data_IF_425204029293
#
_entry.id   IF_425204029293
#
_cell.length_a   1.000
_cell.length_b   1.000
_cell.length_c   1.000
_cell.angle_alpha   90.00
_cell.angle_beta   90.00
_cell.angle_gamma   90.00
#
_symmetry.space_group_name_H-M   'P 1'
#
loop_
_entity.id
_entity.type
_entity.pdbx_description
1 polymer ?
#
# COMPACT_ATOMS: atom_id res chain seq x y z
N UNK A 1 32.72 -1.00 2.26
CA UNK A 1 31.09 -0.98 2.28
C UNK A 1 30.26 -0.38 3.90
N UNK A 2 30.16 0.88 4.30
CA UNK A 2 29.54 1.32 5.15
C UNK A 2 29.02 0.36 5.97
N UNK A 3 29.33 -0.27 7.24
CA UNK A 3 28.50 -1.17 8.23
C UNK A 3 27.71 -0.09 8.68
N UNK A 4 26.66 -0.38 8.97
CA UNK A 4 25.08 0.21 9.39
C UNK A 4 25.31 -0.96 11.02
N UNK A 5 25.17 0.14 11.94
CA UNK A 5 24.99 -0.28 13.52
C UNK A 5 23.96 0.71 13.92
N UNK A 6 23.39 1.21 13.36
CA UNK A 6 22.15 1.86 14.30
C UNK A 6 21.35 1.90 12.94
N UNK A 7 20.57 1.55 12.76
CA UNK A 7 19.35 1.99 11.90
C UNK A 7 17.71 2.16 12.21
N UNK A 8 17.07 3.37 11.59
CA UNK A 8 15.40 3.76 12.39
C UNK A 8 14.97 3.35 10.76
N UNK A 9 13.81 2.49 11.44
CA UNK A 9 12.93 2.49 10.27
C UNK A 9 11.64 2.87 10.51
N UNK A 10 11.02 3.15 9.58
CA UNK A 10 9.49 3.38 10.04
C UNK A 10 8.66 2.75 8.51
N UNK A 11 7.57 1.93 9.30
CA UNK A 11 6.80 1.05 8.34
C UNK A 11 5.43 1.66 8.45
N UNK A 12 4.99 1.73 7.22
CA UNK A 12 3.38 3.03 7.04
C UNK A 12 2.99 1.60 5.90
N UNK A 13 1.68 0.74 6.86
CA UNK A 13 1.19 -0.48 6.24
C UNK A 13 -0.01 0.33 5.02
N UNK A 14 -0.92 -0.81 4.22
CA UNK A 14 -1.60 0.12 3.45
C UNK A 14 -2.87 -0.27 4.06
N UNK A 15 -4.18 -0.29 3.04
CA UNK A 15 -5.25 0.12 3.82
C UNK A 15 -6.05 -1.11 4.68
N UNK A 16 -5.16 -1.48 5.52
CA UNK A 16 -5.08 -2.44 6.59
C UNK A 16 -5.91 -2.54 7.38
N UNK A 17 -6.96 -2.65 8.07
CA UNK A 17 -7.58 -2.84 9.51
C UNK A 17 -7.33 -3.60 11.06
N UNK A 18 -6.28 -4.65 10.54
CA UNK A 18 -5.33 -5.23 11.34
C UNK A 18 -4.31 -5.14 12.74
N UNK A 19 -3.83 -3.57 12.26
CA UNK A 19 -3.20 -2.65 13.26
C UNK A 19 -1.61 -3.58 13.64
N UNK A 20 -1.26 -3.21 14.31
CA UNK A 20 0.50 -3.07 14.95
C UNK A 20 0.94 -4.15 14.96
N UNK A 21 -0.53 -5.10 15.98
CA UNK A 21 0.23 -6.31 17.06
C UNK A 21 0.31 -7.75 15.63
N UNK A 22 -0.95 -7.38 14.81
CA UNK A 22 -0.42 -8.55 13.01
C UNK A 22 0.53 -8.12 12.17
N UNK A 23 0.83 -6.57 12.38
CA UNK A 23 2.50 -6.42 11.41
C UNK A 23 3.70 -7.04 12.37
N UNK A 24 3.67 -6.88 13.67
CA UNK A 24 4.65 -7.40 14.52
C UNK A 24 5.05 -8.87 14.24
N UNK A 25 3.72 -9.45 14.61
CA UNK A 25 3.83 -11.66 14.47
C UNK A 25 4.07 -11.62 13.15
N UNK A 26 3.97 -10.81 11.94
CA UNK A 26 4.42 -10.89 10.37
C UNK A 26 5.49 -11.37 10.46
N UNK A 27 6.31 -10.19 10.90
CA UNK A 27 7.60 -9.46 10.99
C UNK A 27 8.42 -10.80 11.42
N UNK A 28 7.98 -11.08 13.27
CA UNK A 28 8.90 -12.09 13.57
C UNK A 28 8.49 -13.21 13.00
N UNK A 29 7.66 -14.13 12.67
CA UNK A 29 7.12 -15.07 11.86
C UNK A 29 8.00 -15.39 10.84
N UNK A 30 7.96 -14.27 9.82
CA UNK A 30 8.40 -14.04 8.52
C UNK A 30 10.08 -13.73 8.60
N UNK A 31 10.40 -13.22 9.48
CA UNK A 31 12.40 -13.20 9.85
C UNK A 31 12.57 -14.46 10.00
N UNK A 32 12.01 -14.83 10.96
CA UNK A 32 12.58 -16.17 11.07
C UNK A 32 12.84 -17.63 10.04
N UNK A 33 11.85 -17.38 9.13
CA UNK A 33 11.93 -17.99 8.13
C UNK A 33 12.70 -17.70 6.98
N UNK A 34 13.34 -16.05 6.61
CA UNK A 34 14.11 -15.93 5.86
C UNK A 34 15.89 -16.15 6.27
N UNK A 35 15.69 -16.47 7.41
CA UNK A 35 17.11 -16.32 8.24
C UNK A 35 17.62 -18.02 7.48
N UNK A 36 16.64 -19.16 7.17
CA UNK A 36 17.15 -19.81 6.69
C UNK A 36 17.68 -20.33 5.25
N UNK A 37 17.12 -18.60 4.74
CA UNK A 37 17.38 -18.75 3.46
C UNK A 37 18.40 -17.66 3.02
N UNK A 38 18.70 -16.68 4.00
CA UNK A 38 20.01 -15.70 3.51
C UNK A 38 20.90 -15.64 5.04
N UNK A 39 20.75 -16.68 6.12
CA UNK A 39 21.66 -16.59 7.11
C UNK A 39 21.29 -15.47 7.84
N UNK A 40 20.93 -14.54 7.88
CA UNK A 40 20.12 -13.35 8.41
C UNK A 40 19.34 -13.64 10.22
N UNK A 41 20.38 -13.89 11.01
CA UNK A 41 19.34 -14.12 12.69
C UNK A 41 19.18 -12.55 13.07
N UNK A 42 17.14 -12.42 12.93
CA UNK A 42 16.99 -11.09 13.68
C UNK A 42 16.23 -11.82 15.02
N UNK A 43 16.87 -11.10 15.95
CA UNK A 43 15.89 -10.99 16.79
C UNK A 43 15.00 -10.21 16.96
N UNK A 44 13.61 -10.21 17.73
CA UNK A 44 12.72 -9.76 17.24
C UNK A 44 12.25 -9.08 18.81
N UNK A 45 12.48 -8.30 19.79
CA UNK A 45 11.71 -8.04 20.99
C UNK A 45 10.49 -7.71 21.12
N UNK A 46 9.79 -7.72 21.95
CA UNK A 46 8.28 -7.63 22.04
C UNK A 46 7.78 -6.21 21.29
N UNK A 47 6.48 -5.89 21.43
CA UNK A 47 6.16 -4.81 21.23
C UNK A 47 5.72 -3.57 21.89
N UNK A 48 6.12 -2.77 21.95
CA UNK A 48 6.13 -1.44 22.44
C UNK A 48 5.24 -0.18 22.36
N UNK A 49 4.06 0.55 23.11
CA UNK A 49 3.09 1.35 22.52
C UNK A 49 4.26 2.53 22.57
N UNK A 50 3.79 3.32 21.72
CA UNK A 50 4.75 4.88 21.38
C UNK A 50 3.78 6.18 21.59
N UNK A 51 4.35 6.87 21.08
CA UNK A 51 3.52 8.48 21.48
C UNK A 51 2.71 8.06 19.93
N UNK A 52 1.63 8.78 19.65
CA UNK A 52 0.69 9.73 18.27
C UNK A 52 0.69 8.35 17.44
N UNK A 53 0.16 7.37 17.74
CA UNK A 53 -0.46 5.95 17.36
C UNK A 53 0.50 5.36 17.04
N UNK A 54 2.24 5.66 17.13
CA UNK A 54 3.04 4.61 16.88
C UNK A 54 3.75 3.85 17.78
N UNK A 55 3.70 2.43 17.28
CA UNK A 55 4.43 1.24 18.06
C UNK A 55 5.84 0.63 17.22
N UNK A 56 6.62 0.84 18.54
CA UNK A 56 7.61 0.52 18.53
C UNK A 56 8.41 -1.38 18.55
N UNK A 57 9.36 -1.74 18.17
CA UNK A 57 10.11 -3.21 18.59
C UNK A 57 11.59 -3.11 18.07
N UNK A 58 12.44 -3.54 18.52
CA UNK A 58 13.70 -3.78 18.14
C UNK A 58 14.49 -5.13 17.44
N UNK A 59 14.97 -4.32 16.58
CA UNK A 59 15.25 -5.65 15.58
C UNK A 59 16.99 -5.74 16.26
N UNK A 60 17.17 -6.92 16.38
CA UNK A 60 18.91 -6.98 16.79
C UNK A 60 19.55 -8.40 15.98
N UNK A 61 20.53 -8.01 14.82
CA UNK A 61 21.09 -8.89 14.52
C UNK A 61 22.46 -9.20 15.07
N UNK A 62 23.64 -9.73 14.87
CA UNK A 62 24.92 -9.33 15.33
C UNK A 62 25.97 -7.91 15.51
N UNK A 63 25.14 -7.20 13.72
CA UNK A 63 26.24 -6.17 13.41
C UNK A 63 25.13 -5.29 13.42
N UNK A 64 23.87 -5.00 13.85
CA UNK A 64 23.02 -3.93 13.54
C UNK A 64 21.89 -4.25 14.05
N UNK A 65 21.87 -3.08 15.20
CA UNK A 65 20.77 -2.41 16.13
C UNK A 65 19.57 -1.88 15.28
N UNK A 66 17.82 -2.15 15.14
CA UNK A 66 17.20 -1.01 14.53
C UNK A 66 16.20 -0.83 15.21
N UNK A 67 15.67 0.39 16.07
CA UNK A 67 14.44 0.31 16.09
C UNK A 67 13.78 0.49 14.87
N UNK A 68 12.91 -0.74 14.98
CA UNK A 68 11.28 -0.71 13.68
C UNK A 68 10.44 0.28 14.40
N UNK A 69 9.76 0.94 13.49
CA UNK A 69 8.12 2.14 14.17
C UNK A 69 7.44 1.64 12.96
N UNK A 70 6.18 1.00 13.36
CA UNK A 70 4.66 1.15 12.62
C UNK A 70 4.13 2.58 13.19
N UNK A 71 4.08 2.84 12.10
CA UNK A 71 3.10 4.73 12.15
C UNK A 71 1.53 4.00 11.93
N UNK A 72 1.15 3.80 12.94
CA UNK A 72 -0.27 3.11 12.63
C UNK A 72 -1.25 4.33 12.27
N UNK A 73 -2.13 3.78 11.03
CA UNK A 73 -3.30 4.75 10.71
C UNK A 73 -5.01 3.49 10.43
N UNK A 74 -4.57 2.67 11.02
CA UNK A 74 -5.60 2.05 11.24
C UNK A 74 -6.81 2.02 11.56
N UNK A 75 -6.57 2.62 12.86
CA UNK A 75 -8.35 3.58 13.20
C UNK A 75 -8.75 4.50 12.17
N UNK A 76 -7.75 4.99 11.60
CA UNK A 76 -8.71 5.67 10.44
C UNK A 76 -9.00 5.27 9.07
N UNK A 77 -8.50 3.53 8.76
CA UNK A 77 -8.91 2.76 7.83
C UNK A 77 -10.38 1.91 8.79
N UNK A 78 -10.09 1.75 9.35
CA UNK A 78 -11.38 0.60 10.17
C UNK A 78 -12.56 2.11 10.52
N UNK A 79 -12.80 3.39 10.38
CA UNK A 79 -13.55 4.26 10.63
C UNK A 79 -14.26 4.28 8.96
N UNK A 80 -13.73 4.04 8.31
CA UNK A 80 -13.70 3.92 6.86
C UNK A 80 -14.16 3.04 6.27
N UNK A 81 -14.02 1.83 6.84
CA UNK A 81 -14.65 0.73 6.82
C UNK A 81 -16.08 0.35 6.13
N UNK A 82 -15.93 -0.08 4.78
CA UNK A 82 -17.21 -0.39 4.52
C UNK A 82 -18.37 -1.43 4.97
N UNK A 83 -19.11 -1.40 5.70
CA UNK A 83 -20.11 -2.62 6.46
C UNK A 83 -21.03 -2.84 6.16
N UNK A 84 -21.92 -1.37 5.78
CA UNK A 84 -23.67 -1.27 4.97
C UNK A 84 -23.45 -1.01 3.47
N UNK A 85 -24.76 -1.14 3.11
CA UNK A 85 -24.99 -1.37 1.50
C UNK A 85 -24.87 0.81 1.35
N UNK A 86 -25.47 1.28 2.23
CA UNK A 86 -25.58 3.06 2.04
C UNK A 86 -23.86 2.85 1.25
N UNK A 87 -22.90 2.70 2.79
CA UNK A 87 -21.36 3.06 2.35
C UNK A 87 -21.32 2.51 1.18
N UNK A 88 -21.72 0.84 0.57
CA UNK A 88 -21.17 0.56 -0.79
C UNK A 88 -21.46 1.55 -1.85
N UNK A 89 -22.61 1.74 -1.83
CA UNK A 89 -23.38 2.74 -2.75
C UNK A 89 -23.16 4.00 -3.24
N UNK A 90 -22.76 4.89 -1.70
CA UNK A 90 -21.81 5.88 -1.81
C UNK A 90 -20.14 5.41 -2.24
N UNK A 91 -19.76 4.80 -1.91
CA UNK A 91 -18.40 4.41 -2.77
C UNK A 91 -18.52 4.30 -4.59
N UNK A 92 -19.75 3.62 -4.41
CA UNK A 92 -19.78 2.91 -6.39
C UNK A 92 -20.21 4.73 -6.98
N UNK A 93 -20.77 5.38 -6.45
CA UNK A 93 -21.42 6.90 -6.93
C UNK A 93 -19.73 7.79 -6.62
N UNK A 94 -19.00 7.63 -5.86
CA UNK A 94 -17.67 7.78 -5.32
C UNK A 94 -17.49 8.02 -7.05
N UNK A 95 -17.12 6.45 -7.31
CA UNK A 95 -15.93 6.19 -7.91
C UNK A 95 -16.28 6.09 -9.36
N UNK A 96 -18.01 6.34 -9.46
CA UNK A 96 -18.34 6.57 -11.05
C UNK A 96 -17.99 7.85 -11.40
N UNK A 97 -18.14 9.04 -10.31
CA UNK A 97 -17.93 10.38 -10.71
C UNK A 97 -16.30 11.07 -10.33
N UNK A 98 -15.46 10.20 -9.70
CA UNK A 98 -14.09 10.42 -9.63
C UNK A 98 -13.30 9.66 -10.80
N UNK A 99 -13.71 8.45 -11.28
CA UNK A 99 -12.62 7.99 -12.43
C UNK A 99 -13.42 7.78 -13.66
N UNK A 100 -14.21 7.39 -14.12
CA UNK A 100 -15.78 7.30 -15.08
C UNK A 100 -15.92 8.87 -15.84
N UNK A 101 -16.59 9.38 -14.90
CA UNK A 101 -17.53 10.78 -15.22
C UNK A 101 -16.40 12.23 -15.45
N UNK A 102 -15.17 12.08 -14.89
CA UNK A 102 -13.95 12.80 -14.65
C UNK A 102 -12.89 12.49 -15.99
N UNK A 103 -13.01 11.51 -16.70
CA UNK A 103 -12.18 11.12 -17.74
C UNK A 103 -11.16 10.31 -17.21
N UNK A 104 -11.04 10.48 -16.23
CA UNK A 104 -9.40 10.06 -15.50
C UNK A 104 -9.27 8.58 -15.84
N UNK A 105 -10.25 7.80 -15.84
CA UNK A 105 -10.52 6.21 -16.13
C UNK A 105 -9.43 5.93 -17.42
N UNK A 106 -9.39 7.11 -18.50
CA UNK A 106 -8.46 6.60 -19.60
C UNK A 106 -7.05 7.03 -19.02
N UNK A 107 -6.68 8.02 -18.33
CA UNK A 107 -5.07 7.63 -17.65
C UNK A 107 -5.15 6.86 -17.08
N UNK A 108 -5.73 5.99 -16.38
CA UNK A 108 -5.46 4.28 -15.23
C UNK A 108 -5.67 3.68 -16.59
N UNK A 109 -6.17 3.36 -17.63
CA UNK A 109 -5.90 2.55 -18.62
C UNK A 109 -4.95 2.90 -19.22
N UNK A 110 -4.22 4.11 -19.45
CA UNK A 110 -2.80 4.16 -20.15
C UNK A 110 -1.87 3.69 -18.94
N UNK A 111 -1.63 3.98 -18.13
CA UNK A 111 -1.03 3.65 -17.12
C UNK A 111 -0.90 2.23 -16.51
N UNK A 112 -1.82 1.71 -16.14
CA UNK A 112 -1.88 0.09 -15.85
C UNK A 112 -3.41 -0.50 -16.23
N UNK A 113 -3.23 -1.38 -17.59
CA UNK A 113 -4.46 -2.28 -17.67
C UNK A 113 -4.84 -2.71 -16.41
N UNK A 114 -3.76 -3.43 -15.74
CA UNK A 114 -4.25 -4.40 -14.50
C UNK A 114 -5.16 -3.66 -13.13
N UNK A 115 -4.48 -2.49 -13.33
CA UNK A 115 -5.92 -1.20 -12.03
C UNK A 115 -6.73 -0.78 -13.07
N UNK A 116 -6.55 -0.75 -13.95
CA UNK A 116 -8.20 -0.89 -14.63
C UNK A 116 -8.89 -1.71 -14.65
N UNK A 117 -8.78 -2.99 -14.47
CA UNK A 117 -9.27 -4.10 -14.33
C UNK A 117 -9.54 -4.31 -12.83
N UNK A 118 -9.00 -4.05 -11.98
CA UNK A 118 -9.05 -4.07 -10.87
C UNK A 118 -9.76 -2.81 -10.12
N UNK A 119 -10.08 -1.81 -10.40
CA UNK A 119 -11.08 -0.14 -10.24
C UNK A 119 -12.55 -0.70 -11.14
N UNK A 120 -12.49 -1.30 -12.12
CA UNK A 120 -14.03 -1.83 -13.18
C UNK A 120 -14.61 -2.93 -12.58
N UNK A 121 -13.73 -4.08 -11.79
CA UNK A 121 -14.14 -5.17 -11.43
C UNK A 121 -15.11 -4.86 -10.05
N UNK A 122 -14.95 -4.17 -8.97
CA UNK A 122 -16.12 -3.76 -8.02
C UNK A 122 -17.74 -3.45 -9.16
N UNK A 123 -17.74 -2.35 -9.50
CA UNK A 123 -18.76 -1.79 -10.18
C UNK A 123 -19.75 -2.69 -11.14
N UNK A 124 -18.52 -3.92 -11.78
CA UNK A 124 -19.10 -4.88 -12.87
C UNK A 124 -19.88 -6.04 -12.02
N UNK A 125 -19.15 -6.86 -11.06
CA UNK A 125 -19.89 -7.19 -10.04
C UNK A 125 -20.95 -6.82 -9.48
N UNK A 126 -21.24 -5.72 -8.54
CA UNK A 126 -22.59 -5.00 -8.41
C UNK A 126 -23.87 -5.03 -9.70
N UNK A 127 -23.32 -4.58 -10.94
CA UNK A 127 -24.07 -4.61 -11.70
C UNK A 127 -24.48 -6.04 -12.09
N UNK A 128 -23.68 -7.11 -12.22
CA UNK A 128 -23.80 -8.60 -12.80
C UNK A 128 -24.95 -8.92 -11.54
N UNK A 129 -23.97 -8.71 -10.39
CA UNK A 129 -24.73 -9.42 -9.66
C UNK A 129 -26.73 -8.82 -8.86
N UNK A 130 -26.34 -7.56 -9.55
CA UNK A 130 -27.96 -6.43 -9.65
C UNK A 130 -28.86 -7.50 -10.80
N UNK A 131 -28.34 -7.45 -11.87
CA UNK A 131 -29.05 -8.18 -13.13
C UNK A 131 -29.45 -9.60 -12.72
N UNK A 132 -28.71 -10.47 -12.15
CA UNK A 132 -28.47 -11.62 -12.12
C UNK A 132 -29.63 -11.84 -10.66
N UNK A 133 -29.68 -11.00 -9.84
CA UNK A 133 -30.62 -11.07 -8.53
C UNK A 133 -32.22 -11.05 -8.97
N UNK A 134 -31.97 -9.95 -9.84
CA UNK A 134 -33.38 -9.19 -10.79
C UNK A 134 -33.92 -10.48 -11.61
N UNK A 135 -33.19 -10.86 -12.24
CA UNK A 135 -33.96 -12.32 -13.73
C UNK A 135 -34.34 -13.36 -12.49
N UNK A 136 -33.57 -14.36 -11.36
CA UNK A 136 -33.39 -15.09 -10.57
C UNK A 136 -34.84 -15.05 -9.89
N UNK A 137 -34.84 -13.39 -9.39
CA UNK A 137 -36.04 -13.07 -8.42
C UNK A 137 -37.60 -13.14 -9.27
N UNK A 138 -37.41 -12.23 -10.69
CA UNK A 138 -38.70 -12.50 -11.12
C UNK A 138 -39.18 -13.56 -12.17
N UNK A 139 -38.18 -14.31 -12.25
CA UNK A 139 -38.28 -15.88 -12.83
C UNK A 139 -38.93 -16.49 -11.85
N UNK A 140 -38.44 -16.80 -10.52
CA UNK A 140 -39.34 -17.79 -9.92
C UNK A 140 -40.42 -16.65 -8.99
N UNK A 141 -41.09 -15.77 -8.84
CA UNK A 141 -41.86 -14.78 -8.53
C UNK A 141 -42.65 -14.90 -9.15
N UNK A 142 -42.61 -15.17 -10.86
CA UNK A 142 -43.50 -15.49 -11.54
C UNK A 142 -44.56 -16.69 -11.21
N UNK A 143 -43.47 -17.83 -11.20
CA UNK A 143 -44.63 -19.36 -10.80
C UNK A 143 -45.68 -19.30 -9.45
N UNK A 144 -45.57 -18.01 -9.02
CA UNK A 144 -46.34 -17.85 -8.12
C UNK A 144 -48.03 -17.69 -8.51
N UNK A 145 -49.05 -18.42 -8.08
CA UNK A 145 -50.25 -18.64 -8.14
C UNK A 145 -50.86 -17.00 -8.38
N UNK A 146 -50.79 -16.49 -7.23
CA UNK A 146 -51.06 -15.18 -6.99
C UNK A 146 -50.58 -13.90 -7.59
N UNK A 147 -51.20 -13.38 -8.82
CA UNK A 147 -50.14 -12.09 -9.55
C UNK A 147 -49.97 -10.84 -8.50
N UNK A 148 -51.08 -10.55 -7.21
CA UNK A 148 -51.05 -9.79 -6.43
C UNK A 148 -49.09 -10.38 -5.32
N UNK A 149 -48.97 -11.28 -5.43
CA UNK A 149 -47.79 -11.46 -4.40
C UNK A 149 -46.49 -11.38 -5.20
N UNK A 150 -46.79 -11.84 -6.73
CA UNK A 150 -45.16 -11.85 -7.43
C UNK A 150 -44.48 -10.59 -7.30
N UNK A 151 -44.71 -9.66 -7.49
CA UNK A 151 -43.98 -8.04 -6.59
C UNK A 151 -43.28 -8.18 -5.72
N UNK A 152 -44.51 -8.37 -4.75
CA UNK A 152 -43.90 -8.08 -3.72
C UNK A 152 -42.21 -9.53 -3.08
N UNK A 153 -42.75 -11.02 -3.62
CA UNK A 153 -41.94 -11.67 -3.63
C UNK A 153 -40.31 -11.32 -4.45
N UNK A 154 -40.83 -10.99 -5.69
CA UNK A 154 -39.31 -10.90 -6.36
C UNK A 154 -38.84 -10.09 -5.51
N UNK A 155 -39.13 -8.81 -5.20
CA UNK A 155 -38.90 -7.59 -3.92
C UNK A 155 -37.37 -8.29 -2.99
N UNK A 156 -38.25 -9.21 -2.37
CA UNK A 156 -37.59 -10.16 -1.53
C UNK A 156 -36.62 -10.94 -1.94
N UNK A 157 -37.41 -11.32 -2.88
CA UNK A 157 -36.04 -12.39 -3.31
C UNK A 157 -34.96 -11.66 -3.87
N UNK A 158 -34.93 -10.37 -4.94
CA UNK A 158 -33.81 -9.41 -4.93
C UNK A 158 -33.04 -9.51 -3.80
N UNK A 159 -33.97 -8.64 -3.00
CA UNK A 159 -32.85 -8.52 -1.82
C UNK A 159 -32.31 -9.62 -0.91
N UNK A 160 -33.29 -10.85 -0.81
CA UNK A 160 -32.03 -11.86 -0.39
C UNK A 160 -31.24 -12.29 -1.10
N UNK A 161 -31.13 -12.28 -2.54
CA UNK A 161 -29.76 -12.95 -3.61
C UNK A 161 -28.43 -11.41 -3.36
N UNK A 162 -29.08 -10.02 -3.31
CA UNK A 162 -28.26 -9.34 -3.53
C UNK A 162 -27.32 -8.84 -1.85
N UNK A 163 -28.24 -9.54 -0.73
CA UNK A 163 -27.34 -10.09 0.49
C UNK A 163 -26.47 -11.04 0.59
N UNK A 164 -27.03 -11.89 0.27
CA UNK A 164 -25.64 -12.78 -0.45
C UNK A 164 -24.81 -12.92 -1.39
N UNK A 165 -25.03 -12.14 -2.59
CA UNK A 165 -24.06 -11.76 -3.59
C UNK A 165 -22.75 -10.65 -2.43
N UNK A 166 -23.56 -9.41 -1.61
CA UNK A 166 -22.51 -9.02 -0.36
C UNK A 166 -21.62 -10.12 0.19
N UNK A 167 -21.94 -11.15 0.67
CA UNK A 167 -21.36 -11.75 1.49
C UNK A 167 -19.84 -12.32 0.70
N UNK A 168 -20.49 -12.94 -1.07
CA UNK A 168 -19.39 -13.52 -1.81
C UNK A 168 -18.63 -11.90 -2.09
N UNK A 169 -19.23 -11.05 -2.37
CA UNK A 169 -18.44 -9.75 -2.68
C UNK A 169 -17.23 -9.13 -1.45
N UNK A 170 -17.68 -9.58 -0.63
CA UNK A 170 -16.88 -9.96 0.91
C UNK A 170 -15.04 -10.83 0.38
N UNK A 171 -15.61 -12.22 0.60
CA UNK A 171 -14.83 -12.95 0.49
C UNK A 171 -13.55 -12.35 -1.03
N UNK A 172 -14.12 -12.20 -2.30
CA UNK A 172 -13.58 -11.33 -3.55
C UNK A 172 -13.28 -10.63 -3.38
N UNK A 173 -13.04 -9.60 -2.17
CA UNK A 173 -12.54 -8.02 -1.80
C UNK A 173 -13.15 -7.39 -2.54
N UNK A 174 -14.41 -7.08 -3.55
CA UNK A 174 -14.58 -6.52 -4.33
C UNK A 174 -15.25 -5.01 -3.67
N UNK A 175 -15.67 -4.85 -1.96
CA UNK A 175 -15.93 -3.74 -1.79
C UNK A 175 -14.81 -3.18 -0.57
N UNK A 176 -13.67 -4.12 -0.56
CA UNK A 176 -12.23 -3.83 -0.30
C UNK A 176 -11.67 -2.72 -1.60
N UNK A 177 -11.83 -3.46 -2.86
CA UNK A 177 -11.29 -2.60 -3.80
C UNK A 177 -11.65 -1.04 -3.81
N UNK A 178 -13.98 -1.09 -4.01
CA UNK A 178 -14.40 -0.28 -4.10
C UNK A 178 -14.25 0.76 -3.40
N UNK A 179 -13.49 0.37 -1.94
CA UNK A 179 -13.18 1.37 -1.04
C UNK A 179 -12.25 1.89 -0.74
N UNK A 180 -10.72 1.41 -1.63
CA UNK A 180 -9.67 1.90 -1.49
C UNK A 180 -10.04 2.72 -2.44
N UNK A 181 -10.21 3.05 -3.81
CA UNK A 181 -10.47 4.02 -4.55
C UNK A 181 -11.72 4.98 -4.47
N UNK A 182 -12.62 4.75 -3.57
CA UNK A 182 -13.32 6.02 -3.23
C UNK A 182 -12.84 7.12 -1.90
N UNK A 183 -11.64 6.01 -1.08
CA UNK A 183 -11.16 6.47 -0.30
C UNK A 183 -10.19 7.57 -0.60
N UNK A 184 -9.70 7.18 -1.72
CA UNK A 184 -8.44 7.64 -2.87
C UNK A 184 -8.65 9.22 -3.02
N UNK A 185 -9.82 8.49 -3.86
CA UNK A 185 -10.79 10.10 -4.22
C UNK A 185 -11.32 11.32 -3.37
N UNK A 186 -11.79 10.45 -2.43
CA UNK A 186 -12.28 11.43 -1.36
C UNK A 186 -10.99 12.07 -0.53
N UNK A 187 -9.81 11.67 -0.50
CA UNK A 187 -8.54 12.36 -0.32
C UNK A 187 -7.88 13.09 -1.17
N UNK A 188 -7.76 13.01 -2.30
CA UNK A 188 -7.46 13.94 -3.45
C UNK A 188 -8.31 15.00 -3.56
N UNK A 189 -9.53 14.88 -2.89
CA UNK A 189 -10.29 16.27 -2.51
C UNK A 189 -10.85 16.61 -1.45
N UNK A 190 -9.98 16.54 -0.09
CA UNK A 190 -9.76 17.07 1.21
C UNK A 190 -10.93 16.58 1.75
N UNK A 191 -11.56 15.56 1.24
CA UNK A 191 -12.43 14.72 2.14
C UNK A 191 -12.41 13.82 3.19
N UNK A 192 -11.60 14.03 3.42
CA UNK A 192 -11.24 13.12 5.03
C UNK A 192 -9.67 13.80 5.76
N UNK A 193 -10.26 14.46 6.47
CA UNK A 193 -9.74 15.89 7.09
C UNK A 193 -8.49 15.26 8.59
N UNK A 194 -8.75 14.45 8.73
CA UNK A 194 -8.19 13.39 9.79
C UNK A 194 -7.11 12.42 9.47
N UNK A 195 -6.60 12.70 8.24
CA UNK A 195 -5.03 12.31 7.39
C UNK A 195 -4.28 13.28 7.38
N UNK A 196 -4.79 14.70 7.85
CA UNK A 196 -3.60 16.19 7.30
C UNK A 196 -2.82 15.38 8.63
N UNK A 197 -3.74 15.89 10.10
CA UNK A 197 -2.93 15.42 11.58
C UNK A 197 -2.40 14.50 11.72
N UNK A 198 -2.53 13.15 10.96
CA UNK A 198 -1.85 11.91 10.68
C UNK A 198 -0.29 12.10 10.38
N UNK A 199 -0.60 13.00 8.55
CA UNK A 199 0.80 12.97 8.13
C UNK A 199 1.44 13.80 9.00
N UNK A 200 1.26 14.51 9.48
CA UNK A 200 2.06 16.07 10.31
C UNK A 200 2.68 14.85 11.44
N UNK A 201 2.07 14.20 11.95
CA UNK A 201 2.86 13.34 12.98
C UNK A 201 3.30 12.80 12.55
N UNK A 202 3.66 11.93 11.45
CA UNK A 202 4.41 10.93 10.68
C UNK A 202 5.65 11.81 10.41
N UNK A 203 5.55 12.99 9.89
CA UNK A 203 6.59 14.20 9.21
C UNK A 203 7.43 14.52 10.71
N UNK A 204 6.59 14.56 11.71
CA UNK A 204 7.72 15.16 13.27
C UNK A 204 8.27 13.79 13.44
N UNK A 205 7.70 12.53 13.36
CA UNK A 205 8.54 11.12 13.79
C UNK A 205 9.92 11.12 12.73
N UNK A 206 9.57 10.94 11.61
CA UNK A 206 10.88 10.67 10.56
C UNK A 206 11.63 11.93 10.93
N UNK A 207 11.38 13.22 10.73
CA UNK A 207 12.40 14.90 11.05
C UNK A 207 13.03 14.54 12.11
N UNK A 208 12.52 14.03 13.23
CA UNK A 208 13.33 13.53 14.87
C UNK A 208 14.63 12.67 14.34
N UNK A 209 13.75 11.61 13.35
CA UNK A 209 15.10 10.61 13.72
C UNK A 209 16.36 11.08 12.42
N UNK A 210 15.53 11.85 11.39
CA UNK A 210 16.84 12.07 10.16
C UNK A 210 17.52 13.21 10.94
N UNK A 211 17.22 14.13 12.19
CA UNK A 211 17.97 14.60 12.50
C UNK A 211 18.94 14.58 14.02
N UNK A 212 18.79 13.23 14.40
CA UNK A 212 19.27 12.20 15.19
C UNK A 212 20.68 11.43 14.98
N UNK A 213 21.90 11.96 15.25
CA UNK A 213 22.83 11.42 14.43
C UNK A 213 23.61 10.05 14.90
N UNK A 214 22.65 9.47 16.20
CA UNK A 214 22.78 7.75 16.89
C UNK A 214 22.27 7.31 15.62
N UNK A 215 21.67 7.66 14.46
CA UNK A 215 21.33 6.68 13.47
C UNK A 215 22.22 7.37 12.32
N UNK A 216 22.90 5.77 11.77
CA UNK A 216 23.53 5.63 10.35
C UNK A 216 22.68 5.86 8.79
N UNK A 217 21.65 5.53 9.93
CA UNK A 217 20.79 5.26 8.23
C UNK A 217 19.18 4.97 8.93
N UNK A 218 18.17 6.31 7.83
CA UNK A 218 17.03 5.76 8.38
C UNK A 218 16.29 5.38 7.24
N UNK A 219 15.49 4.21 7.36
CA UNK A 219 15.07 3.70 6.59
C UNK A 219 13.13 4.12 6.19
N UNK A 220 12.58 4.22 5.30
CA UNK A 220 11.54 4.59 5.24
C UNK A 220 10.30 3.29 4.52
N UNK A 221 9.74 2.84 4.91
CA UNK A 221 9.21 1.84 4.10
C UNK A 221 7.13 1.72 3.81
N UNK A 222 7.19 1.93 3.31
CA UNK A 222 5.49 2.60 2.88
C UNK A 222 5.07 1.15 1.96
N UNK A 223 4.16 0.74 2.63
CA UNK A 223 2.90 -0.64 1.43
C UNK A 223 1.68 -0.43 0.96
N UNK A 224 1.27 -0.88 -0.44
CA UNK A 224 0.37 -0.59 -0.79
C UNK A 224 -0.43 0.89 -0.65
N UNK A 225 -1.40 1.42 -0.07
CA UNK A 225 -1.96 2.55 0.22
C UNK A 225 -1.11 3.68 1.25
N UNK A 226 -0.31 2.97 1.98
CA UNK A 226 0.59 3.43 2.72
C UNK A 226 1.65 4.38 1.98
N UNK A 227 2.29 3.97 0.58
CA UNK A 227 2.59 4.77 -0.02
C UNK A 227 2.27 6.18 -0.15
N UNK A 228 0.80 6.27 -0.54
CA UNK A 228 0.27 7.73 -0.65
C UNK A 228 0.43 8.22 0.60
N UNK A 229 0.37 7.74 1.74
CA UNK A 229 0.53 8.49 3.23
C UNK A 229 2.17 9.16 3.29
N UNK A 230 3.18 8.15 2.78
CA UNK A 230 4.67 8.64 3.17
C UNK A 230 4.96 9.78 2.09
N UNK A 231 3.82 9.85 1.16
CA UNK A 231 4.72 10.70 0.24
C UNK A 231 4.52 12.79 0.91
N UNK A 232 3.38 13.11 0.91
CA UNK A 232 2.93 14.36 1.78
C UNK A 232 4.36 14.06 3.52
N UNK A 233 4.15 12.80 3.67
CA UNK A 233 4.66 13.17 5.47
C UNK A 233 6.64 13.49 4.88
N UNK A 234 7.04 12.55 3.77
CA UNK A 234 8.42 12.68 3.71
C UNK A 234 8.39 14.35 3.27
N UNK A 235 7.91 14.47 2.01
CA UNK A 235 8.02 15.57 1.84
C UNK A 235 8.18 16.92 3.01
N UNK A 236 6.94 16.84 3.91
CA UNK A 236 7.38 17.54 5.17
C UNK A 236 8.42 17.58 6.17
N UNK A 237 8.48 16.48 6.09
CA UNK A 237 9.76 15.75 7.35
C UNK A 237 11.14 16.17 6.60
N UNK A 238 11.74 16.43 4.98
CA UNK A 238 12.84 17.03 4.87
C UNK A 238 12.62 18.37 4.45
N UNK A 239 11.84 19.36 4.78
CA UNK A 239 11.57 20.79 4.81
C UNK A 239 12.08 20.97 6.18
N UNK A 240 11.82 20.39 7.27
CA UNK A 240 12.15 20.75 8.61
C UNK A 240 13.72 20.27 9.01
N UNK A 241 14.53 19.28 7.94
CA UNK A 241 15.92 19.54 7.80
C UNK A 241 16.35 20.84 7.58
N UNK A 242 17.35 21.20 9.10
CA UNK A 242 17.90 22.39 8.69
C UNK A 242 19.50 22.18 8.12
N UNK A 243 19.75 21.34 8.38
CA UNK A 243 21.50 20.94 7.86
C UNK A 243 21.35 19.80 7.33
N UNK A 244 21.57 19.68 5.95
CA UNK A 244 21.73 19.42 4.62
C UNK A 244 23.10 18.24 4.52
N UNK A 245 23.75 18.42 5.48
CA UNK A 245 25.10 17.13 6.01
C UNK A 245 23.85 16.36 6.37
N UNK A 246 23.21 16.67 7.43
CA UNK A 246 22.04 15.35 7.60
C UNK A 246 21.65 14.13 6.74
N UNK A 247 21.47 14.08 5.12
CA UNK A 247 21.19 14.03 4.05
C UNK A 247 22.34 13.67 3.84
N UNK A 248 23.30 13.68 3.73
CA UNK A 248 24.54 13.38 3.32
C UNK A 248 24.60 11.90 3.00
N UNK A 249 25.13 11.20 1.81
CA UNK A 249 25.46 9.89 1.52
C UNK A 249 23.96 8.69 1.48
N UNK A 250 23.00 9.40 0.96
CA UNK A 250 22.15 8.62 1.30
C UNK A 250 21.80 8.14 2.64
N UNK A 251 21.56 8.69 3.23
CA UNK A 251 21.48 8.37 4.35
C UNK A 251 19.79 8.18 4.72
N UNK A 252 19.11 8.41 4.21
CA UNK A 252 17.85 8.64 4.06
C UNK A 252 17.00 7.89 3.20
N UNK A 253 16.33 7.04 3.28
CA UNK A 253 16.06 5.90 2.42
C UNK A 253 14.41 5.94 2.26
N UNK A 254 13.89 6.01 1.17
CA UNK A 254 12.62 5.51 0.69
C UNK A 254 12.54 4.26 0.23
N UNK A 255 11.72 3.47 0.29
CA UNK A 255 10.93 2.21 -0.25
C UNK A 255 9.98 1.86 -0.43
N UNK A 256 8.86 1.91 -1.13
CA UNK A 256 7.68 2.07 -1.59
C UNK A 256 7.45 0.51 -2.59
N UNK A 257 6.80 -0.21 -1.55
CA UNK A 257 6.59 -1.44 -2.14
C UNK A 257 4.50 -1.54 -2.47
N UNK A 258 4.41 -1.69 -3.87
CA UNK A 258 3.72 -2.20 -4.34
C UNK A 258 2.67 -0.76 -4.49
N UNK A 259 3.13 0.03 -4.65
CA UNK A 259 2.54 1.39 -4.78
C UNK A 259 1.14 1.38 -5.12
N UNK A 260 0.43 2.25 -4.72
CA UNK A 260 -0.78 3.09 -5.00
C UNK A 260 -0.90 4.17 -5.12
N UNK A 261 0.17 5.15 -5.28
CA UNK A 261 0.51 6.67 -5.49
C UNK A 261 -0.62 7.26 -6.49
N UNK A 262 -0.75 6.69 -7.91
CA UNK A 262 -2.00 6.94 -9.44
C UNK A 262 -3.02 7.37 -8.59
N UNK A 263 -3.62 6.16 -7.64
CA UNK A 263 -4.95 6.23 -7.46
C UNK A 263 -5.11 8.19 -6.62
N UNK A 264 -4.39 8.58 -5.81
CA UNK A 264 -4.25 10.51 -5.69
C UNK A 264 -3.78 11.10 -7.06
N UNK A 265 -2.74 10.72 -6.83
CA UNK A 265 -1.87 12.06 -7.56
C UNK A 265 -2.60 12.22 -9.36
N UNK A 266 -3.84 11.45 -10.14
CA UNK A 266 -3.73 11.77 -10.95
C UNK A 266 -5.52 12.31 -10.85
N UNK A 267 -5.54 12.39 -9.94
CA UNK A 267 -7.30 13.26 -9.89
C UNK A 267 -6.61 14.72 -10.10
N UNK A 268 -7.67 15.95 -10.52
CA UNK A 268 -7.17 17.37 -10.75
C UNK A 268 -6.99 17.81 -9.61
N UNK A 269 -7.53 17.41 -8.38
CA UNK A 269 -7.82 18.83 -7.03
C UNK A 269 -6.94 18.02 -6.36
N UNK A 270 -5.95 17.30 -6.82
CA UNK A 270 -4.55 16.88 -5.88
C UNK A 270 -3.29 17.27 -5.88
N UNK A 271 -3.53 18.74 -6.08
CA UNK A 271 -2.45 19.91 -6.34
C UNK A 271 -1.27 19.73 -5.12
N UNK A 272 -1.72 19.49 -4.10
CA UNK A 272 -0.41 19.81 -3.13
C UNK A 272 0.26 18.05 -2.93
N UNK A 273 -0.37 17.44 -2.98
CA UNK A 273 0.51 15.94 -3.39
C UNK A 273 1.26 15.54 -4.21
N UNK A 274 0.95 16.03 -5.58
CA UNK A 274 1.72 16.48 -6.76
C UNK A 274 3.12 17.19 -6.25
N UNK A 275 2.63 18.17 -5.91
CA UNK A 275 4.04 19.32 -5.29
C UNK A 275 4.87 18.66 -4.12
N UNK A 276 4.14 17.92 -3.48
CA UNK A 276 4.97 17.09 -2.59
C UNK A 276 5.58 16.06 -3.35
N UNK A 277 5.29 15.12 -4.31
CA UNK A 277 5.66 14.28 -5.48
C UNK A 277 6.94 14.89 -5.90
N UNK A 278 6.67 16.19 -6.70
CA UNK A 278 7.63 16.66 -7.10
C UNK A 278 9.09 17.28 -6.15
N UNK A 279 8.31 17.60 -5.24
CA UNK A 279 9.45 17.78 -4.26
C UNK A 279 10.52 16.80 -4.09
N UNK A 280 10.12 15.62 -4.00
CA UNK A 280 10.81 14.11 -3.42
C UNK A 280 11.46 13.40 -4.76
N UNK A 281 10.88 14.21 -5.71
CA UNK A 281 11.60 13.55 -7.23
C UNK A 281 12.57 14.88 -7.50
N UNK A 282 12.60 15.72 -6.77
CA UNK A 282 14.15 16.40 -7.06
C UNK A 282 15.09 16.36 -6.20
N UNK A 283 14.98 15.78 -5.31
CA UNK A 283 15.76 15.35 -3.91
C UNK A 283 16.67 14.39 -4.25
N UNK A 284 17.94 15.10 -4.19
CA UNK A 284 19.01 14.11 -4.60
C UNK A 284 19.40 13.52 -3.72
N UNK A 285 19.63 14.16 -2.59
CA UNK A 285 20.06 13.00 -1.27
C UNK A 285 19.09 11.75 -1.09
N UNK A 286 17.82 12.15 -1.37
CA UNK A 286 16.70 10.54 -1.21
C UNK A 286 17.43 9.73 -2.08
N UNK A 287 17.37 8.63 -1.54
CA UNK A 287 17.38 7.15 -2.04
C UNK A 287 16.47 7.09 -2.16
N UNK A 288 15.53 6.92 -3.32
CA UNK A 288 14.09 6.10 -3.34
C UNK A 288 13.83 4.96 -4.07
N UNK A 289 13.82 3.96 -3.66
CA UNK A 289 13.40 2.76 -3.99
C UNK A 289 11.96 2.17 -4.69
N UNK A 290 11.48 2.43 -5.22
CA UNK A 290 9.94 1.66 -5.76
C UNK A 290 10.36 0.24 -6.35
N UNK A 291 9.50 -0.47 -5.57
CA UNK A 291 9.58 -1.46 -5.71
C UNK A 291 8.27 -2.34 -6.22
N UNK A 292 7.87 -2.64 -7.33
CA UNK A 292 6.32 -3.34 -7.30
C UNK A 292 6.35 -4.81 -8.77
N UNK A 293 6.07 -5.31 -8.47
CA UNK A 293 5.64 -6.63 -9.00
C UNK A 293 4.56 -6.74 -10.27
N UNK A 294 5.24 -6.85 -11.94
CA UNK A 294 4.14 -7.16 -12.89
C UNK A 294 3.19 -8.02 -12.58
N UNK A 295 3.32 -9.19 -11.61
CA UNK A 295 2.53 -10.08 -10.87
C UNK A 295 1.37 -9.79 -10.19
N UNK A 296 1.72 -8.06 -9.43
CA UNK A 296 0.54 -7.63 -8.71
C UNK A 296 -0.40 -6.83 -8.83
N UNK A 297 -1.65 -7.20 -9.37
CA UNK A 297 -2.64 -6.99 -9.48
C UNK A 297 -3.38 -5.60 -9.02
N UNK A 298 -2.78 -5.36 -7.62
CA UNK A 298 -3.74 -3.93 -7.11
C UNK A 298 -2.41 -2.80 -6.62
N UNK A 299 -1.52 -2.96 -7.74
CA UNK A 299 -0.56 -1.94 -7.91
C UNK A 299 -0.18 -1.35 -9.15
N UNK A 300 0.61 0.08 -9.29
CA UNK A 300 1.22 0.70 -10.16
C UNK A 300 2.58 -0.40 -11.00
N UNK A 301 2.61 -1.45 -11.46
CA UNK A 301 3.79 -1.97 -11.61
C UNK A 301 4.68 -1.23 -12.45
N UNK A 302 6.09 -0.91 -12.30
CA UNK A 302 7.02 -0.36 -13.10
C UNK A 302 6.81 1.53 -13.74
N UNK A 303 5.52 1.36 -13.05
CA UNK A 303 4.98 3.03 -13.26
C UNK A 303 6.14 4.09 -12.65
N UNK A 304 6.36 4.98 -13.18
CA UNK A 304 7.00 6.12 -12.37
C UNK A 304 5.72 6.54 -11.92
N UNK A 305 5.78 6.99 -10.56
CA UNK A 305 4.78 7.95 -9.48
C UNK A 305 5.11 9.30 -9.51
N UNK A 306 6.05 9.86 -9.97
CA UNK A 306 6.36 11.46 -10.13
C UNK A 306 6.30 11.82 -11.35
N UNK A 307 6.50 11.08 -13.01
CA UNK A 307 6.43 11.36 -14.30
C UNK A 307 5.00 11.16 -14.63
N UNK A 308 4.09 9.95 -14.27
CA UNK A 308 3.16 9.80 -14.60
C UNK A 308 1.97 10.15 -14.40
N UNK A 309 2.44 11.48 -13.44
CA UNK A 309 1.68 12.56 -13.02
C UNK A 309 1.57 13.49 -13.48
N UNK A 310 3.08 13.73 -14.58
CA UNK A 310 3.10 15.14 -14.90
C UNK A 310 3.96 16.36 -14.22
N UNK A 311 4.64 15.32 -13.41
CA UNK A 311 5.89 16.49 -12.52
C UNK A 311 7.09 15.32 -13.35
N UNK A 312 8.32 16.08 -12.99
CA UNK A 312 9.68 15.97 -13.08
C UNK A 312 10.84 15.81 -12.22
N UNK A 313 11.30 14.88 -12.36
CA UNK A 313 12.79 14.58 -11.78
C UNK A 313 13.68 15.21 -11.80
N UNK A 314 14.65 15.85 -11.11
CA UNK A 314 16.10 16.09 -11.27
C UNK A 314 16.83 15.13 -11.86
N UNK A 315 17.97 15.23 -12.85
CA UNK A 315 18.73 14.55 -13.08
C UNK A 315 19.28 13.94 -11.67
N UNK A 316 19.56 12.37 -11.71
CA UNK A 316 19.96 11.52 -10.41
C UNK A 316 19.04 11.41 -9.07
N UNK A 317 17.92 11.75 -9.30
CA UNK A 317 17.09 12.13 -8.42
C UNK A 317 15.53 11.52 -8.65
N UNK A 318 14.76 10.92 -7.96
CA UNK A 318 13.65 10.31 -7.80
C UNK A 318 13.65 8.81 -8.20
N UNK A 319 12.45 8.12 -8.19
CA UNK A 319 12.12 6.66 -7.67
C UNK A 319 12.89 5.69 -8.74
N UNK A 320 13.80 5.13 -8.46
CA UNK A 320 14.56 3.63 -8.74
C UNK A 320 13.09 2.65 -9.55
N UNK A 321 12.66 2.52 -10.63
CA UNK A 321 11.71 1.34 -10.46
C UNK A 321 12.15 -0.07 -10.74
N UNK A 322 11.96 -0.71 -9.72
CA UNK A 322 12.55 -1.85 -9.57
C UNK A 322 11.43 -2.62 -9.31
N UNK A 323 11.45 -4.46 -9.63
CA UNK A 323 11.32 -5.48 -9.82
C UNK A 323 11.72 -6.54 -8.90
N UNK A 324 10.49 -7.02 -7.54
CA UNK A 324 11.15 -7.89 -6.45
C UNK A 324 11.42 -9.28 -7.57
N UNK A 325 11.09 -9.17 -8.73
CA UNK A 325 11.25 -10.53 -9.55
C UNK A 325 11.23 -11.60 -8.74
N UNK A 326 9.55 -11.57 -8.05
CA UNK A 326 9.71 -12.94 -7.14
C UNK A 326 9.25 -14.58 -7.42
N UNK A 327 9.53 -14.53 -9.20
CA UNK A 327 9.45 -15.60 -9.65
C UNK A 327 10.68 -16.38 -9.93
N UNK A 328 11.95 -15.71 -9.32
CA UNK A 328 13.50 -16.35 -9.36
C UNK A 328 13.49 -16.38 -7.84
N UNK A 329 12.95 -15.74 -6.77
CA UNK A 329 13.11 -16.15 -5.07
C UNK A 329 12.21 -16.96 -4.38
N UNK A 330 10.95 -17.65 -5.70
CA UNK A 330 10.36 -18.52 -5.06
C UNK A 330 10.80 -20.19 -5.80
N UNK A 331 10.56 -21.38 -5.45
CA UNK A 331 10.76 -22.17 -6.64
C UNK A 331 9.61 -22.51 -7.29
N UNK A 332 9.26 -22.99 -8.37
CA UNK A 332 8.80 -22.49 -9.09
C UNK A 332 6.98 -23.77 -8.72
N UNK A 333 6.68 -24.09 -8.07
CA UNK A 333 5.89 -25.19 -7.90
C UNK A 333 5.07 -24.14 -6.57
N UNK A 334 5.81 -23.37 -5.69
CA UNK A 334 5.20 -22.26 -4.64
C UNK A 334 4.94 -21.45 -5.36
N UNK A 335 5.92 -20.91 -6.33
CA UNK A 335 4.94 -19.41 -6.78
C UNK A 335 4.15 -19.88 -7.44
N UNK A 336 3.83 -21.03 -8.23
CA UNK A 336 2.54 -21.03 -9.63
C UNK A 336 1.38 -21.28 -8.47
N UNK A 337 1.46 -21.11 -6.93
CA UNK A 337 0.20 -21.12 -6.01
C UNK A 337 0.38 -19.59 -5.57
N UNK A 338 1.23 -19.44 -5.20
CA UNK A 338 0.91 -17.85 -4.87
C UNK A 338 0.66 -17.17 -6.16
N UNK A 339 0.85 -16.68 -7.21
CA UNK A 339 0.45 -16.11 -8.32
C UNK A 339 -0.93 -16.44 -8.49
N UNK A 340 -1.83 -17.59 -8.09
CA UNK A 340 -3.31 -17.57 -8.39
C UNK A 340 -3.58 -17.08 -6.85
N UNK A 341 -3.24 -16.93 -5.89
CA UNK A 341 -3.89 -15.75 -4.93
C UNK A 341 -2.99 -14.53 -5.16
N UNK A 342 -4.41 -13.67 -5.57
CA UNK A 342 -4.15 -12.37 -6.05
C UNK A 342 -3.66 -11.47 -4.54
N UNK A 343 -4.28 -11.51 -3.98
CA UNK A 343 -4.49 -10.84 -2.32
C UNK A 343 -3.16 -11.04 -1.43
N UNK A 344 -2.57 -12.95 -1.96
CA UNK A 344 -1.40 -12.84 -1.09
C UNK A 344 -0.07 -12.50 -1.81
N UNK A 345 -0.50 -11.79 -2.92
CA UNK A 345 0.36 -11.52 -4.16
C UNK A 345 1.00 -9.98 -3.81
N UNK A 346 -0.11 -9.35 -3.32
CA UNK A 346 0.26 -7.81 -2.97
C UNK A 346 0.65 -7.75 -1.38
N UNK A 347 1.31 -8.89 -0.79
CA UNK A 347 1.63 -9.02 0.63
C UNK A 347 2.97 -9.93 0.27
N UNK A 348 3.67 -10.08 -0.76
CA UNK A 348 4.65 -11.20 -0.79
C UNK A 348 6.09 -10.16 -0.27
N UNK A 349 5.75 -8.92 -0.57
CA UNK A 349 6.83 -7.83 -0.57
C UNK A 349 7.40 -7.91 0.94
N UNK A 350 6.46 -8.29 1.96
CA UNK A 350 6.49 -8.38 3.40
C UNK A 350 7.09 -10.31 3.45
N UNK A 351 7.20 -11.15 2.76
CA UNK A 351 7.27 -12.24 3.33
C UNK A 351 8.51 -13.06 2.73
N UNK A 352 8.88 -14.02 3.82
CA UNK A 352 10.10 -14.59 3.44
C UNK A 352 10.05 -15.60 1.96
N UNK A 353 11.47 -15.52 1.14
CA UNK A 353 11.72 -15.95 0.19
C UNK A 353 11.90 -17.35 0.07
N UNK A 354 12.23 -18.61 -0.45
CA UNK A 354 12.50 -19.63 -0.89
C UNK A 354 14.21 -19.67 -0.82
N UNK A 355 14.61 -18.43 -1.55
CA UNK A 355 16.18 -17.99 -2.36
C UNK A 355 16.61 -17.04 -2.43
N UNK A 356 17.54 -16.87 -1.46
CA UNK A 356 18.43 -15.36 -1.85
C UNK A 356 18.13 -14.77 -3.03
N UNK A 357 18.10 -13.85 -3.47
CA UNK A 357 18.30 -12.53 -4.66
C UNK A 357 18.13 -11.06 -3.95
N UNK A 358 17.45 -10.37 -5.15
CA UNK A 358 18.07 -9.19 -5.44
C UNK A 358 16.70 -8.15 -4.24
N UNK A 359 16.17 -8.73 -3.55
CA UNK A 359 14.70 -8.26 -3.05
C UNK A 359 14.89 -8.75 -2.17
N UNK A 360 15.19 -8.40 -0.59
CA UNK A 360 15.10 -9.20 0.54
C UNK A 360 14.38 -8.19 1.36
N UNK A 361 13.42 -8.20 1.99
CA UNK A 361 12.67 -7.40 2.82
C UNK A 361 13.34 -7.17 4.11
N UNK A 362 13.60 -8.24 4.62
CA UNK A 362 14.61 -8.40 5.94
C UNK A 362 15.76 -7.88 5.97
N UNK A 363 16.80 -8.38 4.92
CA UNK A 363 18.14 -7.52 4.90
C UNK A 363 18.47 -5.52 4.90
N UNK A 364 16.84 -5.35 3.38
CA UNK A 364 16.55 -4.07 4.32
C UNK A 364 16.36 -3.09 5.61
N UNK A 365 15.67 -4.09 6.12
CA UNK A 365 15.66 -3.78 7.78
C UNK A 365 16.42 -3.68 8.70
N UNK A 366 16.84 -5.00 8.76
CA UNK A 366 17.98 -5.51 9.62
C UNK A 366 19.33 -5.93 9.53
N UNK A 367 19.76 -5.50 7.99
CA UNK A 367 21.16 -6.15 7.13
C UNK A 367 22.29 -5.14 7.93
N UNK A 368 23.44 -5.48 7.66
CA UNK A 368 24.36 -4.97 8.10
C UNK A 368 25.05 -3.72 7.62
N UNK A 369 24.79 -3.92 5.59
CA UNK A 369 25.38 -3.11 5.06
C UNK A 369 24.14 -1.86 4.39
N UNK A 370 24.45 -0.63 4.76
CA UNK A 370 23.89 0.63 3.92
C UNK A 370 22.79 -0.12 2.43
N UNK A 371 21.70 0.02 2.44
CA UNK A 371 20.49 0.42 1.42
C UNK A 371 21.51 0.42 0.16
N UNK A 372 21.93 1.40 0.02
CA UNK A 372 22.86 2.12 -1.32
C UNK A 372 23.88 1.79 -1.87
N UNK A 373 24.29 0.35 -0.83
CA UNK A 373 25.71 -0.35 -1.30
C UNK A 373 25.14 -1.56 -1.53
N UNK A 374 24.22 -2.24 -0.79
CA UNK A 374 23.18 -3.21 -1.47
C UNK A 374 22.75 -3.28 -3.01
N UNK A 375 22.52 -2.55 -3.64
CA UNK A 375 21.97 -2.08 -4.71
C UNK A 375 23.41 -2.17 -5.82
N UNK A 376 24.36 -2.24 -5.47
CA UNK A 376 25.91 -1.93 -6.58
C UNK A 376 26.13 -3.29 -6.77
N UNK A 377 25.65 -4.25 -5.75
CA UNK A 377 26.28 -5.88 -6.15
C UNK A 377 25.02 -6.68 -6.81
N UNK A 378 23.92 -5.54 -6.96
CA UNK A 378 23.23 -6.65 -7.84
C UNK A 378 22.77 -5.65 -9.13
N UNK A 379 23.54 -4.75 -9.28
CA UNK A 379 23.70 -4.33 -11.47
C UNK A 379 24.92 -4.91 -11.46
#
# INVERSE_FOLDING_TARGET
LARIKQRRVFYLHGFDPRGAGHYHRLYQSQSALQASTNGLHIEVSGRQRGRDHAHHWQLNTEHTRTRYSYLGWDDIVRRHWARGWLEILSDLVCFIQAYLLSGRFIAFAKASPKQLMAGTYPALYLLLSLLLSLWLATGLAGQLPWQGAQLPAGLVLTAALMHTSKYLGNKLAVFWLLRIYAFSARWARGRIPELTPRINTFARHMAEAINDEANDEVVIIAHSVGTMMVIPALAQALQQIQDPAKLANQRVVLITLGHCIPLVSFHHAAGDFRAALRQLGQHKQLLWLDYTAPTDGACFPLLNPVTSCGQICAPDAGPRMLSPRFFTLYHPTHYKKLRRAWYTMHFLYLMATDKPGPYDFFAFTAGPDAIACQLKEHT
#
